data_IF_871054993135
#
_entry.id   IF_871054993135
#
_cell.length_a   1.000
_cell.length_b   1.000
_cell.length_c   1.000
_cell.angle_alpha   90.00
_cell.angle_beta   90.00
_cell.angle_gamma   90.00
#
_symmetry.space_group_name_H-M   'P 1'
#
loop_
_entity.id
_entity.type
_entity.pdbx_description
1 polymer ?
#
# COMPACT_ATOMS: atom_id res chain seq x y z
N UNK A 1 54.56 -28.21 36.80
CA UNK A 1 53.66 -27.07 35.54
C UNK A 1 51.96 -27.41 35.41
N UNK A 2 51.53 -27.28 36.65
CA UNK A 2 49.74 -27.75 35.94
C UNK A 2 49.21 -26.87 34.97
N UNK A 3 48.38 -27.28 34.03
CA UNK A 3 47.83 -26.11 32.86
C UNK A 3 46.60 -26.85 32.58
N UNK A 4 46.00 -25.52 33.45
CA UNK A 4 44.18 -25.40 33.38
C UNK A 4 43.39 -26.31 32.06
N UNK A 5 43.17 -26.83 31.61
CA UNK A 5 42.37 -26.47 30.12
C UNK A 5 40.57 -26.53 30.61
N UNK A 6 40.23 -24.97 30.60
CA UNK A 6 39.23 -24.57 30.87
C UNK A 6 38.28 -24.62 29.20
N UNK A 7 37.37 -25.57 29.18
CA UNK A 7 36.64 -25.96 27.68
C UNK A 7 35.27 -24.56 28.65
N UNK A 8 35.26 -23.73 27.61
CA UNK A 8 33.93 -23.21 27.51
C UNK A 8 32.36 -23.45 26.66
N UNK A 9 31.73 -24.04 27.97
CA UNK A 9 30.64 -24.61 26.94
C UNK A 9 29.73 -23.16 26.28
N UNK A 10 30.06 -23.04 24.68
CA UNK A 10 28.75 -22.67 24.02
C UNK A 10 27.39 -22.57 24.22
N UNK A 11 26.80 -22.03 24.89
CA UNK A 11 25.50 -22.68 25.11
C UNK A 11 24.97 -21.42 23.46
N UNK A 12 24.30 -22.48 22.82
CA UNK A 12 23.60 -21.69 21.62
C UNK A 12 21.96 -21.58 22.16
N UNK A 13 21.79 -20.43 22.62
CA UNK A 13 20.43 -20.51 22.75
C UNK A 13 19.60 -19.94 21.71
N UNK A 14 18.93 -21.30 21.42
CA UNK A 14 17.87 -20.92 20.79
C UNK A 14 16.61 -19.82 21.18
N UNK A 15 16.96 -18.61 20.18
CA UNK A 15 15.78 -17.66 20.45
C UNK A 15 14.34 -18.17 19.83
N UNK A 16 13.55 -19.12 20.53
CA UNK A 16 12.36 -19.50 20.00
C UNK A 16 11.93 -18.13 19.66
N UNK A 17 11.85 -17.30 18.75
CA UNK A 17 11.23 -16.28 18.63
C UNK A 17 9.35 -16.87 18.30
N UNK A 18 8.73 -16.51 19.74
CA UNK A 18 7.48 -16.64 19.75
C UNK A 18 7.38 -15.39 18.51
N UNK A 19 6.92 -16.33 16.97
CA UNK A 19 6.29 -14.97 16.43
C UNK A 19 4.54 -14.49 17.23
N UNK A 20 5.14 -13.37 18.26
CA UNK A 20 4.42 -12.99 18.96
C UNK A 20 3.46 -12.04 18.07
N UNK A 21 2.02 -12.30 18.52
CA UNK A 21 1.03 -11.43 17.98
C UNK A 21 1.13 -10.75 16.13
N UNK A 22 -0.19 -11.46 15.35
CA UNK A 22 0.10 -11.03 14.09
C UNK A 22 0.06 -9.59 14.50
N UNK A 23 1.37 -8.74 13.39
CA UNK A 23 1.35 -7.54 13.11
C UNK A 23 -0.15 -6.98 13.01
N UNK A 24 -1.21 -6.85 13.97
CA UNK A 24 -2.26 -6.98 13.94
C UNK A 24 -2.95 -5.39 13.51
N UNK A 25 -3.64 -5.07 12.05
CA UNK A 25 -4.31 -4.40 12.24
C UNK A 25 -5.55 -3.66 13.01
N UNK A 26 -6.15 -2.60 12.89
CA UNK A 26 -7.14 -2.16 13.47
C UNK A 26 -7.66 -0.39 13.93
N UNK A 27 -8.36 0.13 12.97
CA UNK A 27 -8.78 1.27 13.52
C UNK A 27 -9.10 2.07 14.71
N UNK A 28 -8.66 3.26 14.79
CA UNK A 28 -8.33 4.11 15.68
C UNK A 28 -9.58 5.26 15.76
N UNK A 29 -10.27 5.61 17.00
CA UNK A 29 -11.34 6.78 16.68
C UNK A 29 -10.54 8.20 17.02
N UNK A 30 -11.23 9.01 16.80
CA UNK A 30 -10.79 9.98 18.12
C UNK A 30 -12.15 10.43 18.87
N UNK A 31 -11.60 10.03 20.10
CA UNK A 31 -12.73 10.47 21.21
C UNK A 31 -12.29 11.36 21.92
N UNK A 32 -13.64 11.90 22.40
CA UNK A 32 -13.67 13.11 23.16
C UNK A 32 -14.82 12.65 24.30
N UNK A 33 -14.09 13.65 25.81
CA UNK A 33 -14.88 13.18 26.75
C UNK A 33 -15.82 14.35 27.25
N UNK A 34 -16.45 14.25 27.80
CA UNK A 34 -16.99 15.54 28.89
C UNK A 34 -16.32 15.90 29.98
N UNK A 35 -15.77 16.30 31.38
CA UNK A 35 -15.89 16.63 32.61
C UNK A 35 -16.10 15.85 33.18
N UNK A 36 -16.92 14.67 32.90
CA UNK A 36 -17.45 13.41 33.61
C UNK A 36 -16.98 12.32 33.35
N UNK A 37 -15.86 12.56 32.01
CA UNK A 37 -15.22 11.14 31.42
C UNK A 37 -15.91 10.27 30.89
N UNK A 38 -17.34 10.90 30.54
CA UNK A 38 -18.49 10.23 29.15
C UNK A 38 -18.07 10.79 27.98
N UNK A 39 -17.54 9.52 27.38
CA UNK A 39 -17.70 9.70 25.67
C UNK A 39 -18.70 10.86 25.26
N UNK A 40 -18.58 12.04 24.94
CA UNK A 40 -19.05 12.83 24.30
C UNK A 40 -19.42 13.24 22.68
N UNK A 41 -18.23 12.79 22.24
CA UNK A 41 -18.36 12.53 20.88
C UNK A 41 -17.08 11.29 20.45
N UNK A 42 -17.28 10.49 19.18
CA UNK A 42 -16.68 9.25 18.53
C UNK A 42 -16.56 9.34 17.05
N UNK A 43 -15.33 9.57 16.02
CA UNK A 43 -15.32 9.48 14.64
C UNK A 43 -14.14 8.44 14.90
N UNK A 44 -14.29 7.81 13.80
CA UNK A 44 -12.72 6.88 12.95
C UNK A 44 -11.99 8.07 12.83
N UNK A 45 -10.49 7.94 12.58
CA UNK A 45 -9.70 8.40 12.60
C UNK A 45 -9.55 9.09 10.86
N UNK A 46 -10.01 7.95 9.96
CA UNK A 46 -10.48 7.87 8.76
C UNK A 46 -10.89 9.53 8.39
N UNK A 47 -12.22 9.38 8.82
CA UNK A 47 -13.33 10.45 8.55
C UNK A 47 -12.37 11.73 9.28
N UNK A 48 -11.77 11.75 10.63
CA UNK A 48 -11.40 13.13 11.10
C UNK A 48 -10.13 13.71 10.01
N UNK A 49 -9.17 12.76 10.12
CA UNK A 49 -7.87 13.32 9.06
C UNK A 49 -8.62 13.52 7.71
N UNK A 50 -9.69 13.04 6.52
CA UNK A 50 -9.99 13.36 6.22
C UNK A 50 -10.49 14.88 5.49
N UNK A 51 -11.22 15.23 7.12
CA UNK A 51 -11.56 16.47 6.87
C UNK A 51 -10.58 17.70 7.11
N UNK A 52 -9.66 17.32 8.54
CA UNK A 52 -8.80 18.35 9.11
C UNK A 52 -7.28 17.97 8.17
N UNK A 53 -6.66 17.10 7.58
CA UNK A 53 -5.37 16.98 6.94
C UNK A 53 -5.75 17.04 5.23
N UNK A 54 -6.74 16.49 5.03
CA UNK A 54 -7.13 16.47 3.56
C UNK A 54 -7.86 17.81 2.72
N UNK A 55 -8.94 18.45 3.22
CA UNK A 55 -9.81 19.13 3.29
C UNK A 55 -10.58 18.50 2.65
N UNK A 56 -11.13 17.26 2.96
CA UNK A 56 -12.24 16.70 2.19
C UNK A 56 -13.62 17.17 2.75
N UNK A 57 -14.80 17.02 1.51
CA UNK A 57 -15.77 17.90 2.37
C UNK A 57 -17.08 16.46 2.29
N UNK A 58 -16.48 15.63 3.64
CA UNK A 58 -17.03 14.57 4.15
C UNK A 58 -18.76 15.07 5.14
N UNK A 59 -19.46 14.59 3.98
CA UNK A 59 -20.78 14.73 5.27
C UNK A 59 -21.12 13.83 6.62
N UNK A 60 -21.75 13.96 7.45
CA UNK A 60 -21.98 12.89 8.69
C UNK A 60 -23.21 12.94 8.65
N UNK A 61 -23.78 11.67 8.06
CA UNK A 61 -24.95 11.21 8.38
C UNK A 61 -25.68 10.58 9.51
N UNK A 62 -26.49 10.81 10.29
CA UNK A 62 -27.19 10.12 11.41
C UNK A 62 -28.30 9.55 11.27
N UNK A 63 -28.85 9.78 10.30
CA UNK A 63 -30.67 9.59 9.40
C UNK A 63 -30.34 8.12 8.45
N UNK A 64 -28.89 8.27 7.81
CA UNK A 64 -28.65 7.52 7.07
C UNK A 64 -27.96 5.83 7.73
N UNK A 65 -28.50 5.09 7.48
CA UNK A 65 -28.30 3.69 7.86
C UNK A 65 -26.78 3.20 7.53
N UNK A 66 -26.13 2.39 8.47
CA UNK A 66 -24.55 1.82 7.61
C UNK A 66 -24.65 1.21 6.42
N UNK A 67 -25.87 0.39 6.11
CA UNK A 67 -25.72 -0.18 4.71
C UNK A 67 -25.79 0.82 3.34
N UNK A 68 -26.58 1.60 4.14
CA UNK A 68 -27.00 2.64 2.95
C UNK A 68 -25.60 2.86 2.42
N UNK A 69 -24.60 4.16 3.62
CA UNK A 69 -23.40 4.68 3.28
C UNK A 69 -22.43 3.63 2.45
N UNK A 70 -22.43 2.18 3.11
CA UNK A 70 -21.39 0.89 2.77
C UNK A 70 -21.77 0.99 0.88
N UNK A 71 -22.85 0.93 1.07
CA UNK A 71 -23.56 0.84 -0.35
C UNK A 71 -22.91 2.31 -1.39
N UNK A 72 -23.05 3.31 -0.61
CA UNK A 72 -22.79 4.53 -1.80
C UNK A 72 -21.27 4.32 -1.77
N UNK A 73 -20.56 3.81 -0.92
CA UNK A 73 -18.83 3.95 -0.61
C UNK A 73 -18.71 2.86 -1.89
N UNK A 74 -19.01 1.38 -1.77
CA UNK A 74 -18.86 0.94 -2.95
C UNK A 74 -19.46 1.22 -4.23
N UNK A 75 -20.64 2.20 -4.27
CA UNK A 75 -20.77 2.39 -6.16
C UNK A 75 -19.48 3.25 -6.26
N UNK A 76 -18.75 4.04 -5.76
CA UNK A 76 -18.07 5.07 -6.03
C UNK A 76 -16.69 4.00 -5.93
N UNK A 77 -15.79 2.76 -5.15
CA UNK A 77 -14.98 2.01 -5.16
C UNK A 77 -15.00 1.22 -7.16
N UNK A 78 -13.52 1.38 -7.69
CA UNK A 78 -13.56 1.25 -9.31
C UNK A 78 -14.42 -0.54 -9.61
N UNK A 79 -14.50 -0.75 -10.29
CA UNK A 79 -15.66 -1.77 -10.64
C UNK A 79 -14.60 -3.65 -10.58
N UNK A 80 -13.04 -2.68 -11.21
CA UNK A 80 -12.12 -4.96 -10.99
C UNK A 80 -11.67 -4.58 -9.31
N UNK A 81 -11.54 -3.73 -8.56
CA UNK A 81 -11.40 -4.19 -7.16
C UNK A 81 -12.53 -4.17 -6.22
N UNK A 82 -14.01 -3.58 -6.47
CA UNK A 82 -15.09 -3.90 -5.62
C UNK A 82 -15.25 -4.91 -5.01
N UNK A 83 -15.21 -6.25 -5.90
CA UNK A 83 -15.53 -7.52 -5.61
C UNK A 83 -14.52 -7.79 -3.99
N UNK A 84 -13.78 -7.59 -4.47
CA UNK A 84 -12.59 -8.02 -3.31
C UNK A 84 -12.81 -6.75 -2.16
N UNK A 85 -13.28 -5.63 -1.79
CA UNK A 85 -13.44 -5.05 -0.90
C UNK A 85 -14.60 -5.13 -0.35
N UNK A 86 -15.75 -5.51 -1.30
CA UNK A 86 -17.06 -5.82 -0.64
C UNK A 86 -17.29 -7.40 0.22
N UNK A 87 -15.99 -8.23 -0.33
CA UNK A 87 -15.93 -9.49 -0.14
C UNK A 87 -15.10 -9.22 1.43
N UNK A 88 -14.10 -8.48 1.67
CA UNK A 88 -13.78 -8.34 2.88
C UNK A 88 -14.55 -7.38 3.94
N UNK A 89 -15.50 -6.39 2.98
CA UNK A 89 -16.35 -5.67 4.20
C UNK A 89 -17.30 -6.67 5.15
N UNK A 90 -17.88 -7.37 3.99
CA UNK A 90 -18.95 -8.52 4.57
C UNK A 90 -18.05 -9.24 5.38
N UNK A 91 -16.69 -9.96 5.01
CA UNK A 91 -15.90 -10.47 6.54
C UNK A 91 -15.60 -10.29 7.77
N UNK A 92 -15.40 -8.92 7.86
CA UNK A 92 -15.68 -7.81 8.64
C UNK A 92 -16.11 -7.81 9.45
N UNK A 93 -17.56 -7.15 8.51
CA UNK A 93 -19.08 -7.52 9.61
C UNK A 93 -19.45 -8.59 10.32
N UNK A 94 -19.22 -10.15 9.61
CA UNK A 94 -19.47 -11.16 10.28
C UNK A 94 -18.63 -11.75 11.32
N UNK A 95 -17.37 -11.01 11.58
CA UNK A 95 -16.38 -11.59 12.63
C UNK A 95 -16.29 -10.35 13.30
N UNK A 96 -16.90 -9.34 13.22
CA UNK A 96 -17.25 -8.32 14.53
C UNK A 96 -17.66 -8.47 15.74
N UNK A 97 -16.99 -8.61 16.78
CA UNK A 97 -17.17 -8.35 18.32
C UNK A 97 -17.37 -6.97 19.42
N UNK A 98 -18.34 -6.51 19.13
CA UNK A 98 -18.55 -5.54 20.28
C UNK A 98 -18.18 -5.59 21.93
N UNK A 99 -16.96 -5.57 22.36
CA UNK A 99 -16.87 -5.26 23.75
C UNK A 99 -16.77 -3.80 24.29
N UNK A 100 -18.12 -4.70 25.36
CA UNK A 100 -17.67 -3.05 26.35
C UNK A 100 -17.48 -3.06 28.14
N UNK A 101 -17.39 -1.95 28.53
CA UNK A 101 -16.34 -2.09 29.75
C UNK A 101 -14.96 -1.99 29.94
N UNK A 102 -13.99 -2.37 28.60
CA UNK A 102 -12.89 -2.20 28.37
C UNK A 102 -12.05 -1.76 27.49
N UNK A 103 -10.90 -1.60 27.74
CA UNK A 103 -9.88 -0.74 26.71
C UNK A 103 -9.12 -1.44 25.67
N UNK A 104 -9.04 -1.63 24.71
CA UNK A 104 -8.39 -2.44 23.69
C UNK A 104 -7.12 -1.96 23.70
N UNK A 105 -5.90 -3.00 23.62
CA UNK A 105 -5.01 -2.68 23.92
C UNK A 105 -4.73 -2.09 22.11
N UNK A 106 -3.31 -0.57 22.50
CA UNK A 106 -3.20 0.37 21.32
C UNK A 106 -2.32 -0.83 20.46
N UNK A 107 -2.37 -0.52 19.19
CA UNK A 107 -1.98 -1.18 18.01
C UNK A 107 -0.95 0.35 17.65
N UNK A 108 0.30 0.35 17.04
CA UNK A 108 1.41 0.87 16.83
C UNK A 108 1.33 0.73 15.52
N UNK A 109 0.18 1.31 14.65
CA UNK A 109 -0.07 0.92 13.27
C UNK A 109 -0.41 2.16 12.32
N UNK A 110 -0.63 3.35 12.82
CA UNK A 110 -1.21 4.35 13.21
C UNK A 110 -0.73 5.94 13.64
N UNK A 111 0.44 6.53 12.86
CA UNK A 111 0.81 7.68 13.02
C UNK A 111 -0.33 8.82 13.31
N UNK A 112 -0.84 9.42 14.14
CA UNK A 112 -1.56 10.03 14.61
C UNK A 112 -0.84 11.51 14.39
N UNK A 113 -1.43 12.56 13.44
CA UNK A 113 -0.58 13.58 13.41
C UNK A 113 -0.95 14.76 14.43
N UNK A 114 -2.35 15.27 14.45
CA UNK A 114 -3.45 16.01 14.80
C UNK A 114 -4.38 15.24 15.73
N UNK A 115 -5.11 16.01 16.31
CA UNK A 115 -6.30 15.60 17.03
C UNK A 115 -6.84 17.15 17.66
N UNK A 116 -8.56 17.03 17.63
CA UNK A 116 -9.34 18.76 18.37
C UNK A 116 -8.93 18.99 19.80
N UNK A 117 -8.16 19.42 20.48
CA UNK A 117 -8.12 20.14 21.63
C UNK A 117 -9.18 18.80 22.86
N UNK A 118 -8.46 18.61 23.33
CA UNK A 118 -9.80 17.50 24.36
C UNK A 118 -9.44 16.40 24.28
N UNK A 119 -9.37 15.82 22.93
CA UNK A 119 -9.44 14.48 22.39
C UNK A 119 -8.47 13.64 22.57
N UNK A 120 -8.46 12.35 22.43
CA UNK A 120 -7.78 11.33 22.35
C UNK A 120 -7.66 10.13 21.33
N UNK A 121 -6.72 9.82 20.54
CA UNK A 121 -6.66 8.46 19.42
C UNK A 121 -6.72 7.42 20.76
N UNK A 122 -7.88 7.13 20.26
CA UNK A 122 -8.16 5.33 21.21
C UNK A 122 -8.09 4.32 19.91
N UNK A 123 -7.69 3.49 20.59
CA UNK A 123 -8.01 2.04 19.98
C UNK A 123 -9.35 1.21 19.45
N UNK A 124 -9.93 2.24 18.34
CA UNK A 124 -11.63 1.48 18.38
C UNK A 124 -11.67 -0.15 17.90
N UNK A 125 -10.76 -0.77 17.41
CA UNK A 125 -10.62 -1.74 16.86
C UNK A 125 -9.80 -2.81 17.11
N UNK A 126 -9.32 -4.10 17.49
CA UNK A 126 -7.89 -4.62 17.01
C UNK A 126 -8.59 -6.40 16.58
N UNK A 127 -7.80 -6.80 16.10
CA UNK A 127 -7.58 -8.09 15.26
C UNK A 127 -6.73 -8.84 16.25
N UNK A 128 -7.58 -10.07 17.02
CA UNK A 128 -6.91 -10.82 17.99
C UNK A 128 -7.04 -12.49 17.38
N UNK A 129 -6.68 -12.79 15.54
CA UNK A 129 -6.93 -13.82 15.10
C UNK A 129 -6.78 -13.01 13.86
N UNK A 130 -6.74 -13.92 12.64
CA UNK A 130 -6.81 -13.40 11.20
C UNK A 130 -8.05 -12.95 10.61
N UNK A 131 -8.83 -13.36 11.20
CA UNK A 131 -10.31 -13.45 10.99
C UNK A 131 -11.70 -12.55 12.12
N UNK A 132 -11.45 -12.80 13.10
CA UNK A 132 -11.98 -11.67 14.17
C UNK A 132 -11.40 -10.81 14.50
N UNK A 133 -12.38 -9.69 15.04
CA UNK A 133 -12.14 -7.91 15.68
C UNK A 133 -12.95 -8.20 16.45
N UNK A 134 -12.16 -7.11 17.82
CA UNK A 134 -12.71 -6.89 18.91
C UNK A 134 -13.54 -5.37 18.38
N UNK A 135 -14.24 -4.66 18.36
CA UNK A 135 -14.17 -3.42 18.49
C UNK A 135 -15.23 -3.17 19.92
N UNK A 136 -14.41 -1.81 20.33
CA UNK A 136 -14.73 -1.20 21.07
C UNK A 136 -16.28 -0.98 21.23
N UNK A 137 -17.02 -1.55 21.89
CA UNK A 137 -18.58 -1.30 22.33
C UNK A 137 -19.40 0.24 22.48
N UNK A 138 -18.48 0.74 23.64
CA UNK A 138 -18.68 1.90 23.85
C UNK A 138 -18.59 3.40 23.06
N UNK A 139 -17.58 2.76 22.15
CA UNK A 139 -16.81 4.03 21.33
C UNK A 139 -18.02 4.11 20.07
N UNK A 140 -18.28 2.51 19.71
CA UNK A 140 -18.97 2.61 18.69
C UNK A 140 -20.68 2.60 18.61
N UNK A 141 -20.79 2.74 19.92
CA UNK A 141 -22.14 3.11 20.04
C UNK A 141 -22.25 4.87 20.51
N UNK A 142 -20.96 5.82 20.30
CA UNK A 142 -21.06 6.76 19.97
C UNK A 142 -20.66 7.57 18.73
N UNK A 143 -20.45 6.52 17.81
CA UNK A 143 -20.28 7.04 16.34
C UNK A 143 -21.83 7.22 15.48
N UNK A 144 -21.57 7.96 14.85
CA UNK A 144 -22.49 8.20 13.32
C UNK A 144 -22.29 7.00 12.42
N UNK A 145 -23.85 6.75 11.86
CA UNK A 145 -23.79 5.38 10.85
C UNK A 145 -22.38 5.51 9.81
N UNK A 146 -22.36 6.87 9.50
CA UNK A 146 -21.14 7.05 8.35
C UNK A 146 -19.55 6.47 9.25
N UNK A 147 -19.32 7.04 10.33
CA UNK A 147 -18.42 6.61 11.16
C UNK A 147 -18.19 5.02 10.87
N UNK A 148 -18.84 4.25 11.62
CA UNK A 148 -19.24 2.80 11.77
C UNK A 148 -19.11 2.11 10.23
N UNK A 149 -19.79 2.38 9.22
CA UNK A 149 -19.39 2.17 7.37
C UNK A 149 -17.87 2.51 7.06
N UNK A 150 -17.40 3.91 8.27
CA UNK A 150 -15.65 4.12 7.32
C UNK A 150 -14.83 2.68 8.11
N UNK A 151 -15.05 2.77 9.94
CA UNK A 151 -14.65 1.92 10.07
C UNK A 151 -14.56 0.30 9.35
N UNK A 152 -15.85 -0.09 8.64
CA UNK A 152 -15.79 -1.65 8.00
C UNK A 152 -14.74 -1.25 6.63
N UNK A 153 -15.43 -0.24 6.30
CA UNK A 153 -14.30 0.03 4.95
C UNK A 153 -12.66 0.18 5.07
N UNK A 154 -12.37 0.54 6.53
CA UNK A 154 -10.94 0.69 6.83
C UNK A 154 -10.41 -0.63 6.97
N UNK A 155 -11.16 -1.24 7.79
CA UNK A 155 -10.73 -2.67 7.65
C UNK A 155 -10.37 -3.66 6.14
N UNK A 156 -11.75 -3.62 5.43
CA UNK A 156 -11.76 -4.12 4.50
C UNK A 156 -10.94 -3.64 3.21
N UNK A 157 -10.08 -2.26 3.30
CA UNK A 157 -9.26 -1.81 2.26
C UNK A 157 -8.12 -1.98 2.76
N UNK A 158 -7.63 -2.15 4.15
CA UNK A 158 -6.20 -2.24 4.61
C UNK A 158 -5.97 -3.75 4.59
N UNK A 159 -6.77 -4.41 5.00
CA UNK A 159 -6.93 -6.22 4.57
C UNK A 159 -6.52 -6.35 3.38
N UNK A 160 -7.10 -5.82 2.23
CA UNK A 160 -6.68 -5.78 0.96
C UNK A 160 -5.45 -5.10 0.51
N UNK A 161 -4.87 -3.96 1.17
CA UNK A 161 -3.83 -3.47 0.90
C UNK A 161 -2.61 -4.12 1.70
N UNK A 162 -2.97 -5.30 2.77
CA UNK A 162 -1.64 -5.88 3.02
C UNK A 162 -1.29 -7.25 2.33
N UNK A 163 -2.46 -7.97 1.09
CA UNK A 163 -1.93 -8.48 0.46
C UNK A 163 -0.84 -8.12 -0.14
N UNK A 164 -0.78 -6.88 -0.80
CA UNK A 164 0.34 -6.62 -1.52
C UNK A 164 1.74 -5.83 -0.69
N UNK A 165 1.46 -5.78 0.52
CA UNK A 165 2.97 -5.79 1.21
C UNK A 165 2.63 -4.02 2.02
N UNK A 166 1.56 -3.76 2.23
CA UNK A 166 1.07 -2.77 3.58
C UNK A 166 1.36 -3.21 4.67
N UNK A 167 2.66 -2.05 5.56
CA UNK A 167 2.76 -1.92 6.85
C UNK A 167 2.01 -1.39 7.69
N UNK A 168 1.35 -0.22 7.29
CA UNK A 168 0.93 0.43 7.84
C UNK A 168 -0.96 0.98 7.35
N UNK A 169 -1.52 1.80 8.23
CA UNK A 169 -3.01 1.51 7.79
C UNK A 169 -2.89 3.30 7.25
N UNK A 170 -1.75 4.08 7.78
CA UNK A 170 -2.65 5.63 6.67
C UNK A 170 -2.71 5.98 5.32
N UNK A 171 -2.19 5.05 4.05
CA UNK A 171 -2.89 4.94 2.93
C UNK A 171 -4.46 4.45 2.91
N UNK A 172 -4.67 3.47 3.75
CA UNK A 172 -5.91 3.14 3.47
C UNK A 172 -6.92 4.17 4.84
N UNK A 173 -6.77 4.96 5.70
CA UNK A 173 -7.64 6.04 5.92
C UNK A 173 -7.91 7.20 5.00
N UNK A 174 -6.89 7.41 4.16
CA UNK A 174 -6.85 9.07 3.21
C UNK A 174 -8.41 8.11 2.47
N UNK A 175 -7.89 7.03 1.88
CA UNK A 175 -8.60 6.12 0.09
C UNK A 175 -10.22 6.23 1.26
N UNK A 176 -10.46 5.55 2.48
CA UNK A 176 -11.38 5.78 3.05
C UNK A 176 -12.39 6.71 3.35
N UNK A 177 -11.74 8.06 3.69
CA UNK A 177 -12.26 9.51 3.91
C UNK A 177 -12.09 9.78 2.20
N UNK A 178 -12.30 9.65 1.47
CA UNK A 178 -12.50 9.98 -0.01
C UNK A 178 -13.32 8.60 -0.36
N UNK A 179 -13.76 7.82 0.29
CA UNK A 179 -15.27 7.23 -0.29
C UNK A 179 -16.24 8.04 0.01
N UNK A 180 -16.22 9.05 1.36
CA UNK A 180 -16.91 9.64 1.75
C UNK A 180 -17.38 11.16 1.00
N UNK A 181 -16.11 11.50 0.51
CA UNK A 181 -16.31 12.63 -0.31
C UNK A 181 -16.81 12.79 -1.77
N UNK A 182 -18.30 13.21 -1.68
CA UNK A 182 -19.20 13.51 -2.84
C UNK A 182 -18.02 14.12 -3.95
N UNK A 183 -17.61 15.27 -3.48
CA UNK A 183 -16.42 15.62 -4.76
C UNK A 183 -15.17 14.67 -4.71
N UNK A 184 -15.14 13.54 -4.33
CA UNK A 184 -14.01 12.68 -5.06
C UNK A 184 -14.76 12.22 -6.52
N UNK A 185 -13.59 12.13 -7.78
CA UNK A 185 -14.25 11.18 -8.50
C UNK A 185 -12.87 10.23 -8.27
N UNK A 186 -13.65 8.80 -8.63
CA UNK A 186 -12.62 7.61 -8.91
C UNK A 186 -13.10 6.78 -10.46
N UNK A 187 -12.03 7.19 -11.11
CA UNK A 187 -12.12 6.84 -12.05
C UNK A 187 -10.81 5.48 -12.32
N UNK A 188 -11.41 4.81 -12.88
CA UNK A 188 -11.38 3.61 -12.94
C UNK A 188 -10.23 3.73 -14.36
N UNK A 189 -8.73 3.61 -13.98
CA UNK A 189 -8.00 3.50 -15.46
C UNK A 189 -8.14 3.01 -16.39
N UNK A 190 -8.96 3.10 -17.24
CA UNK A 190 -9.19 2.61 -18.64
C UNK A 190 -7.87 2.30 -19.57
N UNK A 191 -6.85 1.42 -19.01
CA UNK A 191 -5.77 1.77 -19.50
C UNK A 191 -6.16 1.25 -20.96
N UNK A 192 -6.24 2.20 -21.56
CA UNK A 192 -6.69 1.63 -23.48
C UNK A 192 -4.84 1.78 -23.49
N UNK A 193 -4.91 -0.11 -23.39
CA UNK A 193 -3.16 -0.39 -23.72
C UNK A 193 -3.29 -0.12 -25.12
N UNK A 194 -2.40 0.37 -25.83
CA UNK A 194 -1.68 0.84 -27.16
C UNK A 194 -1.03 -0.72 -27.67
N UNK A 195 -1.41 -0.82 -28.89
CA UNK A 195 -0.90 -1.90 -29.39
C UNK A 195 0.62 -2.01 -29.69
N UNK A 196 1.17 -3.44 -28.68
CA UNK A 196 2.85 -3.08 -28.23
C UNK A 196 3.53 -2.41 -27.11
N UNK A 197 2.34 -2.26 -25.99
CA UNK A 197 2.70 -1.84 -24.95
C UNK A 197 3.06 -2.78 -23.94
N UNK A 198 3.44 -2.36 -23.14
CA UNK A 198 4.27 -3.55 -21.92
C UNK A 198 3.16 -3.63 -21.17
N UNK A 199 3.25 -4.81 -20.18
CA UNK A 199 2.86 -5.16 -18.89
C UNK A 199 4.05 -5.07 -18.29
N UNK A 200 4.25 -4.45 -16.79
CA UNK A 200 5.35 -4.35 -16.38
C UNK A 200 5.09 -4.51 -14.52
N UNK A 201 5.58 -5.98 -14.18
CA UNK A 201 5.15 -6.18 -12.63
C UNK A 201 6.45 -5.95 -11.79
N UNK A 202 6.33 -6.00 -10.42
CA UNK A 202 7.37 -5.96 -9.55
C UNK A 202 7.08 -5.83 -8.13
N UNK A 203 7.04 -7.10 -7.74
CA UNK A 203 6.39 -7.56 -5.87
C UNK A 203 4.59 -6.76 -5.61
N UNK A 204 4.03 -7.31 -6.63
CA UNK A 204 2.61 -6.71 -6.35
C UNK A 204 2.42 -5.10 -7.62
N UNK A 205 3.32 -4.57 -7.76
CA UNK A 205 3.34 -3.64 -8.05
C UNK A 205 2.97 -3.96 -9.93
N UNK A 206 1.69 -2.84 -10.96
CA UNK A 206 1.40 -3.22 -11.68
C UNK A 206 2.02 -1.76 -12.50
N UNK A 207 2.71 -1.51 -13.75
CA UNK A 207 2.27 -0.36 -14.72
C UNK A 207 2.14 -1.22 -15.64
N UNK A 208 1.51 -0.12 -17.29
CA UNK A 208 1.71 -0.28 -18.79
C UNK A 208 2.95 0.74 -18.90
N UNK A 209 3.43 0.16 -20.03
CA UNK A 209 4.71 1.31 -20.69
C UNK A 209 4.96 0.80 -21.69
N UNK A 210 4.50 2.13 -22.43
CA UNK A 210 4.18 2.30 -24.24
C UNK A 210 5.46 3.24 -24.47
N UNK A 211 5.66 3.35 -26.16
CA UNK A 211 6.23 4.35 -26.80
C UNK A 211 5.14 5.61 -26.86
N UNK A 212 5.68 6.56 -26.73
CA UNK A 212 4.79 7.98 -27.31
C UNK A 212 6.02 9.20 -28.19
N UNK A 213 6.27 8.82 -29.67
CA UNK A 213 7.32 9.49 -29.93
C UNK A 213 8.57 9.28 -29.21
N UNK A 214 9.63 10.18 -28.86
CA UNK A 214 11.02 9.39 -28.64
C UNK A 214 10.66 9.49 -27.16
N UNK A 215 9.64 9.05 -26.34
CA UNK A 215 9.38 9.11 -25.39
C UNK A 215 8.72 7.61 -24.25
N UNK A 216 8.48 7.47 -23.17
CA UNK A 216 7.78 5.87 -23.06
C UNK A 216 7.07 6.80 -21.67
N UNK A 217 5.44 6.43 -22.32
CA UNK A 217 4.54 6.98 -20.99
C UNK A 217 4.33 5.42 -20.35
N UNK A 218 4.42 5.85 -18.83
CA UNK A 218 4.06 4.54 -17.87
C UNK A 218 2.90 4.88 -16.91
N UNK A 219 1.79 4.02 -17.49
CA UNK A 219 0.67 4.06 -16.86
C UNK A 219 0.81 3.09 -15.66
N UNK A 220 0.85 3.51 -14.50
CA UNK A 220 0.80 2.64 -13.05
C UNK A 220 -0.64 2.59 -12.90
N UNK A 221 -0.66 1.31 -12.04
CA UNK A 221 -2.05 0.66 -11.60
C UNK A 221 -1.69 0.38 -10.13
N UNK A 222 -0.77 -0.05 -9.74
CA UNK A 222 -0.09 -0.14 -8.59
C UNK A 222 1.32 0.36 -8.58
N UNK A 223 1.11 1.51 -7.22
CA UNK A 223 2.62 1.89 -6.86
C UNK A 223 2.60 1.38 -4.76
N UNK A 224 4.00 1.13 -4.66
CA UNK A 224 4.13 1.20 -3.26
C UNK A 224 3.35 -0.47 -2.86
N UNK A 225 2.45 -1.34 -3.85
CA UNK A 225 1.46 -2.28 -3.21
C UNK A 225 0.52 -1.79 -2.30
N UNK A 226 -0.65 -0.82 -3.22
CA UNK A 226 -1.62 -0.44 -2.69
C UNK A 226 -2.43 -0.08 -3.23
N UNK A 227 -4.10 -0.37 -2.65
CA UNK A 227 -4.96 -0.66 -4.15
C UNK A 227 -4.89 0.62 -4.87
N UNK A 228 -5.44 -0.06 -6.07
CA UNK A 228 -5.52 1.31 -6.88
C UNK A 228 -6.65 2.23 -6.97
N UNK A 229 -6.51 3.40 -7.06
CA UNK A 229 -6.90 4.77 -6.58
C UNK A 229 -7.44 5.60 -7.55
N UNK A 230 -5.95 6.00 -8.10
CA UNK A 230 -6.13 6.85 -9.42
C UNK A 230 -4.85 6.16 -10.38
N UNK A 231 -5.50 6.78 -11.15
CA UNK A 231 -4.28 6.63 -12.45
C UNK A 231 -3.08 7.66 -12.18
N UNK A 232 -1.65 7.17 -12.58
CA UNK A 232 -0.83 8.02 -12.62
C UNK A 232 -0.08 7.87 -13.54
N UNK A 233 0.23 9.16 -14.99
CA UNK A 233 1.05 8.96 -15.99
C UNK A 233 2.47 9.27 -15.66
N UNK A 234 3.58 8.74 -15.90
CA UNK A 234 4.67 9.37 -16.01
C UNK A 234 5.66 9.66 -17.50
N UNK A 235 5.87 10.51 -17.98
CA UNK A 235 6.52 10.36 -19.11
C UNK A 235 8.13 10.19 -18.90
N UNK A 236 8.56 9.32 -19.43
CA UNK A 236 9.98 8.86 -19.73
C UNK A 236 10.80 9.64 -21.13
N UNK A 237 11.61 10.81 -21.06
CA UNK A 237 12.74 11.23 -22.00
C UNK A 237 13.46 10.20 -22.16
N UNK A 238 13.89 9.75 -23.55
CA UNK A 238 14.71 8.48 -23.93
C UNK A 238 16.15 9.62 -23.69
N UNK A 239 17.41 9.45 -23.38
CA UNK A 239 18.45 10.36 -23.34
C UNK A 239 19.45 9.35 -24.68
N UNK A 240 19.50 9.95 -25.64
CA UNK A 240 20.10 9.74 -26.77
C UNK A 240 19.73 7.85 -27.20
N UNK A 241 18.76 7.33 -26.85
CA UNK A 241 18.12 6.12 -27.13
C UNK A 241 19.39 5.17 -26.31
N UNK A 242 19.14 5.87 -25.11
CA UNK A 242 20.00 4.60 -23.73
C UNK A 242 19.20 3.44 -23.25
N UNK A 243 17.89 4.33 -22.91
CA UNK A 243 16.86 3.50 -22.58
C UNK A 243 15.64 3.18 -23.13
N UNK A 244 15.82 1.69 -23.41
CA UNK A 244 14.61 1.01 -24.40
C UNK A 244 13.62 -0.30 -23.54
N UNK A 245 12.53 0.28 -23.51
CA UNK A 245 11.53 -0.71 -23.07
C UNK A 245 11.63 -1.83 -23.35
N UNK A 246 11.75 -1.56 -24.72
CA UNK A 246 11.27 -3.02 -25.75
C UNK A 246 12.47 -3.78 -25.62
N UNK A 247 13.50 -3.47 -24.82
CA UNK A 247 14.65 -4.58 -24.55
C UNK A 247 13.94 -5.41 -23.50
N UNK A 248 13.29 -5.03 -22.63
CA UNK A 248 12.83 -5.72 -21.47
C UNK A 248 11.73 -6.88 -21.94
N UNK A 249 11.26 -7.00 -23.30
CA UNK A 249 10.85 -8.27 -24.53
C UNK A 249 11.04 -9.26 -24.20
N UNK A 250 12.73 -9.19 -24.99
CA UNK A 250 13.56 -9.87 -25.30
C UNK A 250 14.86 -10.61 -24.46
N UNK A 251 14.86 -9.34 -23.28
CA UNK A 251 16.15 -9.46 -22.18
C UNK A 251 17.16 -10.07 -22.87
N UNK A 252 17.78 -9.31 -24.28
CA UNK A 252 18.81 -9.74 -25.32
C UNK A 252 20.26 -9.83 -24.54
N UNK A 253 20.25 -11.41 -24.71
CA UNK A 253 21.61 -11.90 -24.74
C UNK A 253 22.93 -11.45 -25.08
N UNK A 254 23.63 -10.02 -24.90
CA UNK A 254 24.37 -9.94 -25.82
C UNK A 254 25.96 -10.58 -25.74
N UNK A 255 26.97 -10.61 -26.45
CA UNK A 255 28.35 -10.85 -26.61
C UNK A 255 28.95 -9.94 -27.09
N UNK A 256 30.38 -9.38 -26.35
CA UNK A 256 30.48 -8.04 -26.24
C UNK A 256 31.25 -7.85 -25.39
N UNK A 257 32.15 -6.16 -25.43
CA UNK A 257 32.91 -5.75 -24.36
C UNK A 257 32.05 -5.68 -22.96
N UNK A 258 32.48 -5.86 -21.98
CA UNK A 258 31.68 -6.30 -20.49
C UNK A 258 31.40 -4.91 -20.19
N UNK A 259 30.01 -4.87 -19.74
CA UNK A 259 29.48 -3.68 -19.76
C UNK A 259 28.55 -4.24 -17.97
N UNK A 260 29.23 -5.34 -17.69
CA UNK A 260 28.36 -6.12 -16.14
C UNK A 260 28.83 -4.85 -15.29
N UNK A 261 28.26 -4.78 -14.31
CA UNK A 261 27.88 -3.42 -13.14
C UNK A 261 27.31 -2.06 -13.96
N UNK A 262 27.45 -1.59 -14.50
CA UNK A 262 27.01 -0.52 -15.61
C UNK A 262 25.40 -0.05 -15.51
N UNK A 263 25.22 0.67 -14.91
CA UNK A 263 23.75 1.08 -14.95
C UNK A 263 23.23 2.57 -15.21
N UNK A 264 22.24 2.47 -15.92
CA UNK A 264 21.38 3.49 -16.86
C UNK A 264 20.20 3.86 -15.66
N UNK A 265 20.32 5.38 -14.75
CA UNK A 265 19.15 5.36 -14.13
C UNK A 265 17.86 6.29 -14.58
N UNK A 266 16.57 6.31 -14.79
CA UNK A 266 15.71 7.24 -14.72
C UNK A 266 14.70 7.64 -14.05
N UNK A 267 14.84 8.67 -13.49
CA UNK A 267 13.78 9.02 -12.57
C UNK A 267 12.56 10.22 -12.97
N UNK A 268 11.47 10.34 -12.58
CA UNK A 268 10.08 10.48 -13.11
C UNK A 268 9.67 10.93 -12.16
N UNK A 269 8.84 12.35 -11.39
CA UNK A 269 7.88 12.11 -10.43
C UNK A 269 6.64 11.70 -11.10
N UNK A 270 5.52 11.07 -10.77
CA UNK A 270 4.31 10.97 -10.82
C UNK A 270 3.19 11.17 -9.88
N UNK A 271 2.47 12.23 -10.23
CA UNK A 271 1.60 12.75 -9.37
C UNK A 271 0.16 12.10 -9.36
N UNK A 272 -0.19 11.49 -8.11
CA UNK A 272 -1.56 10.84 -8.33
C UNK A 272 -2.58 11.56 -7.43
N UNK A 273 -4.11 11.30 -8.15
CA UNK A 273 -4.64 12.29 -7.13
C UNK A 273 -4.50 12.51 -5.58
N UNK A 274 -3.99 11.58 -4.65
CA UNK A 274 -4.79 10.84 -3.60
C UNK A 274 -2.46 11.41 -3.00
N UNK A 275 -1.83 11.74 -3.81
CA UNK A 275 -0.60 11.58 -3.08
C UNK A 275 0.50 12.95 -4.08
N UNK A 276 1.03 14.23 -3.82
CA UNK A 276 1.57 14.69 -4.72
C UNK A 276 3.12 14.40 -4.58
N UNK A 277 3.06 14.00 -5.98
CA UNK A 277 4.71 13.92 -6.43
C UNK A 277 5.26 12.30 -6.02
N UNK A 278 5.08 11.04 -6.39
CA UNK A 278 6.15 10.20 -5.90
C UNK A 278 7.12 10.04 -7.23
N UNK A 279 8.39 9.85 -6.59
CA UNK A 279 9.74 9.75 -7.17
C UNK A 279 9.58 8.75 -8.08
N UNK A 280 9.21 7.77 -9.01
CA UNK A 280 9.44 6.93 -9.30
C UNK A 280 11.17 6.44 -10.15
N UNK A 281 11.92 5.76 -10.30
CA UNK A 281 13.28 5.63 -10.88
C UNK A 281 13.24 3.90 -10.92
N UNK A 282 12.96 3.91 -12.41
CA UNK A 282 13.60 2.51 -13.39
C UNK A 282 15.17 2.97 -13.43
N UNK A 283 15.58 1.50 -13.00
CA UNK A 283 17.32 1.42 -13.51
C UNK A 283 17.19 0.15 -14.54
N UNK A 284 18.27 0.36 -15.05
CA UNK A 284 18.60 -0.70 -16.39
C UNK A 284 20.26 -1.13 -15.86
N UNK A 285 20.13 -2.39 -15.43
CA UNK A 285 21.63 -2.61 -15.02
C UNK A 285 21.92 -3.60 -15.62
N UNK A 286 23.52 -3.96 -16.58
CA UNK A 286 23.66 -4.97 -17.32
C UNK A 286 24.39 -6.09 -16.02
N UNK A 287 23.74 -7.05 -16.15
CA UNK A 287 24.01 -8.71 -15.32
C UNK A 287 24.93 -9.75 -16.41
N UNK A 288 25.77 -9.93 -15.68
CA UNK A 288 26.39 -11.40 -16.18
C UNK A 288 25.16 -12.61 -16.06
N UNK A 289 25.38 -13.24 -17.60
CA UNK A 289 24.16 -14.21 -17.50
C UNK A 289 24.89 -15.64 -16.89
N UNK A 290 23.73 -16.08 -15.90
CA UNK A 290 24.23 -16.96 -15.29
C UNK A 290 23.44 -18.70 -15.93
N UNK A 291 24.20 -19.70 -16.36
CA UNK A 291 23.86 -20.86 -16.60
C UNK A 291 22.74 -21.47 -15.55
N UNK A 292 21.54 -21.89 -15.96
CA UNK A 292 20.33 -21.44 -15.57
C UNK A 292 20.47 -23.40 -14.40
N UNK A 293 21.11 -24.49 -14.51
CA UNK A 293 21.22 -25.45 -13.94
C UNK A 293 22.62 -25.47 -12.98
N UNK A 294 23.79 -24.67 -12.71
CA UNK A 294 24.61 -24.71 -12.62
C UNK A 294 24.48 -23.12 -11.63
N UNK A 295 24.53 -22.28 -11.92
CA UNK A 295 24.16 -20.92 -11.39
C UNK A 295 25.71 -20.26 -11.91
N UNK A 296 26.44 -20.90 -12.95
CA UNK A 296 28.04 -20.46 -13.40
C UNK A 296 27.48 -19.57 -14.34
N UNK A 297 28.29 -18.33 -14.25
CA UNK A 297 28.86 -16.98 -15.24
C UNK A 297 29.14 -17.80 -16.26
N UNK A 298 28.33 -17.31 -17.31
CA UNK A 298 28.83 -17.13 -19.00
C UNK A 298 29.47 -16.37 -19.21
N UNK A 299 31.31 -16.73 -19.53
CA UNK A 299 31.89 -15.49 -19.78
C UNK A 299 31.65 -14.69 -20.75
N UNK A 300 31.90 -14.02 -21.21
CA UNK A 300 31.55 -12.97 -22.26
C UNK A 300 30.19 -12.80 -22.71
N UNK A 301 29.00 -12.94 -21.77
CA UNK A 301 27.64 -13.11 -22.13
C UNK A 301 27.25 -11.86 -20.97
N UNK A 302 26.32 -11.32 -21.49
CA UNK A 302 25.50 -10.15 -20.35
C UNK A 302 24.36 -9.74 -20.84
N UNK A 303 22.91 -9.62 -20.00
CA UNK A 303 21.96 -9.50 -20.26
C UNK A 303 21.43 -7.89 -19.11
N UNK A 304 20.70 -6.70 -20.13
CA UNK A 304 20.08 -6.34 -19.39
C UNK A 304 18.60 -6.62 -18.46
N UNK A 305 19.42 -6.08 -17.12
CA UNK A 305 17.76 -5.91 -16.14
C UNK A 305 17.38 -4.81 -15.79
N UNK A 306 15.90 -4.86 -15.74
CA UNK A 306 15.65 -3.53 -15.25
C UNK A 306 14.98 -3.59 -14.09
N UNK A 307 15.00 -2.47 -12.97
CA UNK A 307 14.90 -2.57 -11.91
C UNK A 307 13.63 -1.69 -11.53
N UNK A 308 12.56 -1.36 -10.56
CA UNK A 308 12.29 0.12 -10.40
C UNK A 308 12.03 0.45 -8.73
N UNK A 309 12.60 1.43 -8.25
CA UNK A 309 12.25 1.40 -6.82
C UNK A 309 11.69 3.13 -7.04
N UNK A 310 11.05 3.44 -5.60
CA UNK A 310 10.14 4.40 -5.86
C UNK A 310 10.07 5.43 -4.72
N UNK A 311 10.01 6.43 -4.57
CA UNK A 311 10.22 7.27 -3.22
C UNK A 311 8.93 8.53 -2.97
N UNK A 312 8.38 7.63 -2.10
CA UNK A 312 7.07 8.62 -1.86
C UNK A 312 7.57 10.09 -1.14
N UNK A 313 6.68 10.98 -1.57
CA UNK A 313 7.60 12.65 -1.40
C UNK A 313 6.93 13.06 -0.03
N UNK A 314 6.02 12.52 -0.34
CA UNK A 314 4.32 12.66 0.84
C UNK A 314 4.80 11.43 1.81
N UNK A 315 3.97 11.68 3.58
CA UNK A 315 3.77 11.22 4.33
C UNK A 315 3.37 10.30 4.72
N UNK A 316 3.76 8.75 5.29
CA UNK A 316 4.95 8.58 5.18
C UNK A 316 6.33 8.28 4.46
N UNK A 317 7.50 9.37 4.11
CA UNK A 317 8.22 8.70 4.01
C UNK A 317 8.51 7.63 3.44
N UNK A 318 7.90 6.47 2.36
CA UNK A 318 8.19 5.52 2.72
C UNK A 318 9.43 4.97 1.23
N UNK A 319 10.72 4.75 1.44
CA UNK A 319 11.57 4.49 -0.31
C UNK A 319 11.46 2.77 -0.26
N UNK A 320 10.50 2.35 -1.05
CA UNK A 320 11.05 0.73 -1.38
C UNK A 320 12.60 0.48 -2.09
N UNK A 321 12.79 -0.53 -1.15
CA UNK A 321 14.10 -1.15 -1.78
C UNK A 321 13.91 -1.72 -3.35
N UNK A 322 14.80 -1.36 -4.46
CA UNK A 322 15.10 -1.46 -5.48
C UNK A 322 14.47 -2.89 -6.03
N UNK A 323 13.40 -3.01 -6.70
CA UNK A 323 12.94 -4.25 -7.42
C UNK A 323 13.20 -4.76 -8.18
N UNK A 324 13.14 -6.03 -8.90
CA UNK A 324 13.62 -6.63 -10.44
C UNK A 324 11.92 -6.56 -11.17
N UNK A 325 12.11 -5.84 -12.49
CA UNK A 325 10.98 -5.54 -13.48
C UNK A 325 11.01 -6.96 -14.17
N UNK A 326 9.73 -7.40 -13.80
CA UNK A 326 9.27 -7.84 -15.11
C UNK A 326 7.95 -7.44 -15.93
N UNK A 327 8.74 -7.79 -17.43
CA UNK A 327 7.70 -6.76 -18.42
C UNK A 327 7.37 -7.85 -19.53
N UNK A 328 6.12 -7.80 -20.11
CA UNK A 328 5.77 -9.08 -20.61
C UNK A 328 4.98 -8.41 -21.83
N UNK A 329 5.24 -8.20 -23.13
CA UNK A 329 4.12 -8.12 -24.13
C UNK A 329 2.91 -8.75 -24.03
N UNK A 330 1.75 -7.70 -24.78
CA UNK A 330 0.67 -8.45 -24.22
C UNK A 330 -0.18 -8.68 -25.66
N UNK A 331 0.04 -10.05 -25.09
CA UNK A 331 -1.10 -10.89 -26.87
C UNK A 331 -2.16 -10.39 -26.93
N UNK A 332 -2.85 -10.05 -27.65
CA UNK A 332 -3.96 -9.62 -28.12
C UNK A 332 -5.23 -9.68 -27.75
#
# INVERSE_FOLDING_TARGET
MKKIFVTGLLLAGMHAHATGAISGGGGKGVVCRDPSGAIASAQTLDIYEGRVLYGLNIPVFNKVTMETQLNHAFGVIPKSVRPLIEGYAKSVQQNMRLVHGVELQPVDDALVVALPQGCQAEQLANYFSDTNILVNGDIWDRMTESNRAALILHEAVYKAARLYGATDSQRSRHVVASLFDPGTVWNEPQIQMPQNGLKCFAKGNYFVAYPQGDSWVLNFQVLGGHIRMSETQGIIFGSNGEFDLTEAKTFPIVKGEDRIGSSTKMSMTISSNFEDGDLVTITKRWEALKDYNSGQVIPGYQMPKYYISWLSQNYPSTSVEEQPLNCSVQTP
#
